data_IF_602415188092
#
_entry.id   IF_602415188092
#
_cell.length_a   1.000
_cell.length_b   1.000
_cell.length_c   1.000
_cell.angle_alpha   90.00
_cell.angle_beta   90.00
_cell.angle_gamma   90.00
#
_symmetry.space_group_name_H-M   'P 1'
#
loop_
_entity.id
_entity.type
_entity.pdbx_description
1 polymer ?
#
# COMPACT_ATOMS: atom_id res chain seq x y z
N UNK A 1 22.79 3.74 7.73
CA UNK A 1 22.45 2.45 7.08
C UNK A 1 22.92 1.51 6.20
N UNK A 2 23.11 0.27 6.53
CA UNK A 2 23.97 -0.69 6.46
C UNK A 2 23.47 -1.81 5.31
N UNK A 3 23.46 -1.08 4.17
CA UNK A 3 22.27 -1.64 3.03
C UNK A 3 22.82 -1.02 1.96
N UNK A 4 23.36 -1.41 0.82
CA UNK A 4 23.97 -1.36 -0.59
C UNK A 4 22.74 -1.22 -1.26
N UNK A 5 22.63 0.16 -2.30
CA UNK A 5 22.14 0.33 -3.50
C UNK A 5 21.38 -0.86 -4.24
N UNK A 6 21.83 -1.92 -4.55
CA UNK A 6 22.08 -2.91 -4.91
C UNK A 6 20.95 -3.59 -4.20
N UNK A 7 21.23 -3.75 -2.70
CA UNK A 7 20.62 -4.55 -1.85
C UNK A 7 19.18 -3.94 -1.51
N UNK A 8 19.11 -2.47 -1.59
CA UNK A 8 17.80 -1.94 -1.05
C UNK A 8 16.64 -1.77 -2.51
N UNK A 9 17.50 -1.72 -3.66
CA UNK A 9 16.56 -2.14 -5.08
C UNK A 9 16.02 -3.57 -4.63
N UNK A 10 17.03 -4.43 -4.83
CA UNK A 10 16.63 -5.98 -4.30
C UNK A 10 15.34 -6.13 -3.55
N UNK A 11 15.30 -5.38 -2.06
CA UNK A 11 14.46 -5.50 -1.28
C UNK A 11 13.41 -5.14 -1.55
N UNK A 12 13.41 -3.69 -2.62
CA UNK A 12 12.10 -3.03 -2.90
C UNK A 12 11.04 -4.23 -3.61
N UNK A 13 11.87 -4.85 -4.87
CA UNK A 13 11.06 -5.68 -5.63
C UNK A 13 10.80 -7.04 -4.82
N UNK A 14 11.31 -7.62 -4.00
CA UNK A 14 11.04 -8.77 -3.36
C UNK A 14 9.97 -8.29 -2.81
N UNK A 15 10.05 -7.41 -1.80
CA UNK A 15 8.58 -6.96 -0.79
C UNK A 15 7.29 -6.57 -1.68
N UNK A 16 7.73 -6.03 -2.77
CA UNK A 16 6.33 -5.41 -3.65
C UNK A 16 5.67 -6.41 -3.67
N UNK A 17 3.91 -6.03 -3.35
CA UNK A 17 2.96 -6.95 -2.75
C UNK A 17 1.45 -6.83 -3.54
N UNK A 18 0.95 -7.76 -3.99
CA UNK A 18 -0.39 -7.51 -4.76
C UNK A 18 -1.34 -8.18 -4.17
N UNK A 19 -2.57 -7.21 -3.64
CA UNK A 19 -4.20 -8.06 -3.59
C UNK A 19 -4.98 -7.79 -4.23
N UNK A 20 -5.64 -8.53 -4.34
CA UNK A 20 -6.64 -8.55 -5.83
C UNK A 20 -7.87 -8.91 -4.88
N UNK A 21 -8.87 -8.37 -5.24
CA UNK A 21 -10.32 -8.39 -4.27
C UNK A 21 -11.70 -7.83 -5.59
N UNK A 22 -12.72 -8.41 -5.33
CA UNK A 22 -13.72 -8.61 -5.92
C UNK A 22 -14.87 -7.36 -5.25
N UNK A 23 -15.31 -6.32 -5.89
CA UNK A 23 -16.34 -5.12 -5.14
C UNK A 23 -17.36 -5.13 -5.00
N UNK A 24 -17.82 -5.89 -3.91
CA UNK A 24 -19.50 -6.38 -3.74
C UNK A 24 -19.58 -5.46 -3.07
N UNK A 25 -21.12 -5.35 -3.31
CA UNK A 25 -22.18 -4.09 -3.06
C UNK A 25 -22.13 -3.79 -1.84
N UNK A 26 -21.91 -4.64 -0.34
CA UNK A 26 -21.64 -4.54 1.26
C UNK A 26 -20.59 -3.31 1.28
N UNK A 27 -19.80 -3.46 0.07
CA UNK A 27 -18.23 -2.24 0.49
C UNK A 27 -18.96 -1.14 -0.16
N UNK A 28 -19.84 -0.56 -0.93
CA UNK A 28 -19.85 0.38 -1.65
C UNK A 28 -20.66 1.36 -0.71
N UNK A 29 -21.10 2.58 -1.51
CA UNK A 29 -21.70 3.90 -1.13
C UNK A 29 -23.10 4.44 -1.68
N UNK A 30 -23.46 5.24 -1.70
CA UNK A 30 -24.81 5.22 -2.27
C UNK A 30 -24.83 5.79 -3.78
N UNK A 31 -23.93 5.91 -4.21
CA UNK A 31 -23.71 5.57 -6.24
C UNK A 31 -23.40 4.35 -6.24
N UNK A 32 -22.84 3.24 -5.45
CA UNK A 32 -22.38 2.10 -6.06
C UNK A 32 -21.41 1.58 -6.23
N UNK A 33 -20.35 2.83 -5.74
CA UNK A 33 -19.28 2.15 -6.17
C UNK A 33 -18.41 2.58 -4.25
N UNK A 34 -16.92 1.55 -4.29
CA UNK A 34 -16.33 1.32 -3.42
C UNK A 34 -15.86 2.68 -2.98
N UNK A 35 -16.62 2.54 -1.24
CA UNK A 35 -16.25 3.12 -0.20
C UNK A 35 -15.17 3.82 -0.17
N UNK A 36 -14.84 5.10 0.25
CA UNK A 36 -13.23 6.10 0.20
C UNK A 36 -13.18 5.67 1.52
N UNK A 37 -13.58 5.49 2.41
CA UNK A 37 -12.68 4.64 3.68
C UNK A 37 -12.43 3.06 3.59
N UNK A 38 -13.30 2.35 2.96
CA UNK A 38 -12.97 1.27 2.49
C UNK A 38 -11.50 1.00 1.79
N UNK A 39 -11.73 1.79 0.45
CA UNK A 39 -10.42 2.33 -0.29
C UNK A 39 -9.08 1.88 0.86
N UNK A 40 -9.45 3.11 1.59
CA UNK A 40 -8.19 3.26 2.34
C UNK A 40 -7.77 2.67 2.79
N UNK A 41 -8.78 1.59 3.64
CA UNK A 41 -8.18 0.56 4.51
C UNK A 41 -7.50 -0.49 4.13
N UNK A 42 -8.07 -0.80 2.82
CA UNK A 42 -7.11 -1.68 1.93
C UNK A 42 -5.67 -1.43 1.52
N UNK A 43 -5.62 0.00 1.03
CA UNK A 43 -4.51 -0.03 0.45
C UNK A 43 -3.66 0.54 2.08
N UNK A 44 -4.38 0.42 3.20
CA UNK A 44 -3.21 0.87 4.37
C UNK A 44 -2.43 -1.31 4.40
N UNK A 45 -3.74 -1.80 4.73
CA UNK A 45 -3.12 -3.09 4.70
C UNK A 45 -2.60 -3.56 3.93
N UNK A 46 -2.48 -3.59 2.36
CA UNK A 46 -1.24 -3.81 1.38
C UNK A 46 -0.03 -3.44 1.60
N UNK A 47 -0.29 -2.10 2.02
CA UNK A 47 1.12 -0.84 2.20
C UNK A 47 1.94 -1.53 3.57
N UNK A 48 1.37 -1.72 4.60
CA UNK A 48 1.83 -2.34 5.58
C UNK A 48 2.59 -3.93 5.61
N UNK A 49 2.01 -4.63 4.34
CA UNK A 49 2.50 -5.65 4.19
C UNK A 49 4.10 -5.57 3.71
N UNK A 50 3.45 -4.94 2.78
CA UNK A 50 4.87 -4.43 1.68
C UNK A 50 5.79 -4.26 2.60
N UNK A 51 5.53 -3.02 3.00
CA UNK A 51 6.09 -2.54 4.67
C UNK A 51 7.35 -2.83 5.28
N UNK A 52 6.49 -4.28 5.78
CA UNK A 52 7.25 -5.46 7.08
C UNK A 52 7.73 -6.14 6.16
N UNK A 53 7.30 -6.34 5.01
CA UNK A 53 8.08 -7.48 4.21
C UNK A 53 10.05 -6.80 3.83
N UNK A 54 9.97 -5.71 3.87
CA UNK A 54 10.77 -5.16 3.17
C UNK A 54 11.84 -4.79 4.24
N UNK A 55 11.47 -4.66 5.65
CA UNK A 55 12.06 -4.11 7.30
C UNK A 55 12.50 -5.45 7.68
N UNK A 56 11.07 -6.13 7.84
CA UNK A 56 11.05 -7.45 8.77
C UNK A 56 10.61 -6.54 10.24
N UNK A 57 10.62 -5.31 10.65
CA UNK A 57 10.63 -4.71 11.73
C UNK A 57 8.90 -4.34 11.89
N UNK A 58 8.39 -4.25 13.12
CA UNK A 58 7.50 -3.84 13.58
C UNK A 58 7.15 -2.52 12.98
N UNK A 59 5.97 -1.83 12.16
CA UNK A 59 5.81 -0.96 12.01
C UNK A 59 4.54 0.08 12.52
N UNK A 60 4.59 1.25 12.33
CA UNK A 60 3.24 1.46 12.59
C UNK A 60 2.88 2.78 11.46
N UNK A 61 1.66 3.01 11.20
CA UNK A 61 1.62 4.19 10.01
C UNK A 61 1.59 5.27 10.89
N UNK A 62 1.96 6.29 10.20
CA UNK A 62 2.06 7.57 10.79
C UNK A 62 1.65 8.60 9.79
N UNK A 63 1.31 8.12 9.05
CA UNK A 63 0.24 9.30 7.44
C UNK A 63 0.29 8.37 6.31
N UNK A 64 -0.57 9.55 5.36
CA UNK A 64 -0.58 9.14 4.52
C UNK A 64 -1.12 10.20 3.90
N UNK A 65 -0.20 9.86 2.71
CA UNK A 65 -0.23 11.34 1.78
C UNK A 65 -0.25 11.29 0.12
N UNK A 66 -1.01 12.73 -0.39
CA UNK A 66 -1.46 12.52 -1.87
C UNK A 66 -2.17 11.30 -2.19
N UNK A 67 -3.60 11.08 -1.80
CA UNK A 67 -4.55 10.02 -2.03
C UNK A 67 -5.16 11.04 -3.30
N UNK A 68 -4.86 10.16 -3.93
CA UNK A 68 -6.05 10.49 -5.55
C UNK A 68 -6.69 9.76 -5.88
N UNK A 69 -7.95 10.47 -6.03
CA UNK A 69 -9.54 9.07 -6.80
C UNK A 69 -9.43 9.29 -8.35
N UNK A 70 -8.78 8.97 -8.35
CA UNK A 70 -8.52 9.12 -10.64
C UNK A 70 -9.93 8.79 -11.18
N UNK A 71 -10.25 7.32 -10.71
CA UNK A 71 -11.93 6.28 -11.15
C UNK A 71 -12.27 6.05 -10.55
N UNK A 72 -13.70 6.17 -10.27
CA UNK A 72 -14.39 5.18 -9.28
C UNK A 72 -14.46 4.07 -9.16
N UNK A 73 -14.90 3.29 -8.83
CA UNK A 73 -14.58 1.67 -8.60
C UNK A 73 -16.06 1.05 -8.24
N UNK A 74 -16.75 1.30 -9.72
CA UNK A 74 -18.16 0.23 -9.17
C UNK A 74 -18.38 -0.65 -8.54
N UNK A 75 -19.41 -1.55 -8.03
CA UNK A 75 -19.79 -2.53 -7.96
C UNK A 75 -19.72 -3.11 -8.82
N UNK A 76 -19.20 -4.62 -8.21
CA UNK A 76 -19.11 -5.96 -9.26
C UNK A 76 -17.91 -5.52 -10.07
N UNK A 77 -17.02 -4.88 -9.67
CA UNK A 77 -15.95 -5.05 -10.69
C UNK A 77 -14.38 -5.27 -10.01
N UNK A 78 -13.61 -5.84 -10.29
CA UNK A 78 -12.34 -6.69 -9.52
C UNK A 78 -11.41 -5.44 -9.27
N UNK A 79 -10.37 -5.11 -8.22
CA UNK A 79 -9.34 -4.30 -8.19
C UNK A 79 -8.35 -5.01 -7.75
N UNK A 80 -7.27 -4.29 -8.31
CA UNK A 80 -5.85 -5.19 -7.77
C UNK A 80 -5.02 -4.28 -7.46
N UNK A 81 -4.56 -4.53 -6.33
CA UNK A 81 -4.03 -3.00 -4.79
C UNK A 81 -1.85 -3.39 -5.17
N UNK A 82 -1.37 -2.86 -5.74
CA UNK A 82 -0.07 -2.99 -5.65
C UNK A 82 0.56 -1.99 -4.84
N UNK A 83 1.71 -2.70 -3.94
CA UNK A 83 2.32 -1.66 -2.88
C UNK A 83 3.87 -2.29 -3.11
N UNK A 84 4.32 -0.97 -3.34
CA UNK A 84 6.04 -1.01 -3.08
C UNK A 84 6.48 0.04 -2.54
N UNK A 85 7.95 -0.26 -1.58
CA UNK A 85 8.17 0.86 -1.08
C UNK A 85 9.28 1.58 -2.00
N UNK A 86 9.05 3.18 -1.98
CA UNK A 86 9.64 4.30 -2.98
C UNK A 86 10.84 4.63 -1.97
N UNK A 87 10.43 4.70 -0.83
CA UNK A 87 11.62 5.19 -0.49
C UNK A 87 12.18 4.91 1.19
N UNK A 88 13.44 4.57 2.07
CA UNK A 88 13.22 4.62 2.89
C UNK A 88 14.71 5.59 3.86
N UNK A 89 14.70 5.86 5.23
CA UNK A 89 15.35 6.67 5.93
C UNK A 89 15.65 5.70 7.03
N UNK A 90 16.66 6.43 7.79
CA UNK A 90 16.91 5.10 9.09
C UNK A 90 15.59 4.81 10.04
N UNK A 91 14.80 5.21 10.25
CA UNK A 91 13.03 4.64 11.14
C UNK A 91 12.35 4.90 10.00
N UNK A 92 12.33 5.43 8.88
CA UNK A 92 10.79 5.24 8.38
C UNK A 92 11.27 5.12 6.76
N UNK A 93 10.12 4.60 6.58
CA UNK A 93 9.75 4.54 5.28
C UNK A 93 8.12 4.60 4.40
N UNK A 94 9.05 4.59 3.27
CA UNK A 94 6.98 5.59 2.57
C UNK A 94 6.66 4.38 1.19
N UNK A 95 5.94 4.24 0.96
CA UNK A 95 4.61 2.83 0.10
C UNK A 95 4.21 3.52 -0.55
N UNK A 96 4.14 3.58 -2.25
CA UNK A 96 3.60 3.68 -3.07
C UNK A 96 2.48 2.33 -3.20
N UNK A 97 1.34 2.85 -3.25
CA UNK A 97 -0.08 1.82 -3.66
C UNK A 97 -0.37 2.47 -4.68
N UNK A 98 -1.00 1.24 -5.87
CA UNK A 98 -1.88 2.10 -6.57
C UNK A 98 -2.90 0.82 -6.50
N UNK A 99 -4.16 1.13 -6.90
CA UNK A 99 -5.27 0.21 -7.04
C UNK A 99 -5.63 0.48 -8.25
N UNK A 100 -5.58 -0.67 -8.86
CA UNK A 100 -6.09 -0.47 -10.90
C UNK A 100 -7.47 -1.51 -10.64
N UNK A 101 -8.82 -0.97 -11.64
CA UNK A 101 -9.68 -1.20 -11.50
C UNK A 101 -10.07 -1.88 -12.91
N UNK A 102 -11.00 -3.01 -12.82
CA UNK A 102 -11.49 -3.69 -14.22
C UNK A 102 -12.96 -4.41 -13.83
N UNK A 103 -13.34 -4.32 -15.03
CA UNK A 103 -14.68 -4.54 -14.96
C UNK A 103 -14.58 -6.17 -14.94
N UNK A 104 -15.71 -6.56 -14.23
CA UNK A 104 -15.73 -8.12 -14.09
C UNK A 104 -15.97 -9.11 -15.04
N UNK A 105 -16.30 -8.63 -16.07
CA UNK A 105 -16.36 -9.45 -17.78
C UNK A 105 -15.79 -9.15 -18.83
N UNK A 106 -14.68 -7.45 -18.28
CA UNK A 106 -13.91 -7.19 -19.40
C UNK A 106 -12.41 -6.73 -19.37
N UNK A 107 -12.19 -7.28 -19.93
CA UNK A 107 -10.49 -7.19 -20.02
C UNK A 107 -10.17 -5.32 -19.98
N UNK A 108 -8.73 -5.36 -19.38
CA UNK A 108 -8.84 -4.24 -19.19
C UNK A 108 -8.27 -3.28 -18.11
N UNK A 109 -6.99 -2.72 -17.69
CA UNK A 109 -7.34 -2.12 -15.93
C UNK A 109 -6.98 -0.82 -16.51
N UNK A 110 -7.88 0.29 -15.33
CA UNK A 110 -6.80 1.61 -15.27
C UNK A 110 -6.91 1.91 -13.69
N UNK A 111 -6.38 2.99 -13.80
CA UNK A 111 -5.60 3.20 -12.41
C UNK A 111 -6.95 4.28 -11.43
N UNK A 112 -7.43 3.67 -10.82
CA UNK A 112 -8.55 3.69 -9.86
C UNK A 112 -8.37 5.00 -8.64
N UNK A 113 -7.06 4.65 -7.60
CA UNK A 113 -6.86 5.33 -6.47
C UNK A 113 -5.14 4.96 -6.48
N UNK A 114 -4.09 6.26 -6.26
CA UNK A 114 -3.34 6.39 -6.04
C UNK A 114 -3.12 7.23 -4.35
N UNK A 115 -2.31 6.38 -4.01
CA UNK A 115 -1.64 7.01 -2.40
C UNK A 115 -0.36 6.79 -1.99
N UNK A 116 0.31 7.02 -1.34
CA UNK A 116 1.40 6.79 -0.19
C UNK A 116 1.35 7.34 1.42
N UNK A 117 2.28 5.92 1.84
CA UNK A 117 1.99 5.98 3.04
C UNK A 117 3.02 5.79 3.80
N UNK A 118 3.15 6.58 4.97
CA UNK A 118 4.58 6.44 5.42
C UNK A 118 4.29 5.88 6.93
N UNK A 119 5.42 5.08 7.19
CA UNK A 119 5.48 4.39 8.46
C UNK A 119 7.08 4.28 9.20
N UNK A 120 6.98 4.03 10.35
CA UNK A 120 8.07 4.49 11.38
C UNK A 120 8.44 2.97 12.07
N UNK A 121 9.16 2.58 11.72
CA UNK A 121 10.08 0.96 12.64
C UNK A 121 9.82 1.43 14.22
N UNK A 122 9.47 0.78 14.66
CA UNK A 122 8.99 1.10 16.75
C UNK A 122 9.41 -0.46 17.20
N UNK A 123 10.37 0.23 18.36
CA UNK A 123 10.70 -0.83 19.58
C UNK A 123 9.79 -1.39 20.38
N UNK A 124 9.60 -2.68 21.42
CA UNK A 124 8.55 -2.97 21.83
C UNK A 124 7.56 -2.14 22.77
N UNK A 125 8.84 -0.87 22.91
CA UNK A 125 8.25 -0.01 23.78
C UNK A 125 7.50 1.25 23.14
N UNK A 126 7.57 1.02 21.70
CA UNK A 126 7.11 1.92 20.38
C UNK A 126 7.87 3.01 20.20
N UNK A 127 8.80 3.36 20.33
CA UNK A 127 9.78 3.79 20.34
C UNK A 127 10.84 3.74 18.74
N UNK A 128 11.22 4.80 18.19
CA UNK A 128 11.44 4.65 16.71
C UNK A 128 13.17 3.69 16.83
N UNK A 129 13.50 3.01 15.72
CA UNK A 129 14.23 1.98 16.06
C UNK A 129 14.68 2.54 14.20
N UNK A 130 15.67 2.29 14.30
CA UNK A 130 16.15 1.27 13.08
C UNK A 130 15.63 0.70 12.08
N UNK A 131 15.71 0.57 10.84
CA UNK A 131 14.71 0.02 9.93
C UNK A 131 16.06 -1.03 9.47
N UNK A 132 16.79 -0.95 8.97
CA UNK A 132 18.29 -2.06 9.21
C UNK A 132 19.26 -1.76 10.10
N UNK A 133 19.81 -2.54 10.66
CA UNK A 133 21.32 -2.67 11.78
C UNK A 133 22.34 -1.72 11.51
N UNK A 134 22.80 -0.87 11.88
CA UNK A 134 24.23 -0.34 11.94
C UNK A 134 25.09 -0.58 12.63
#
# INVERSE_FOLDING_TARGET
>A
MNISAQESETRKQASRTHITKAVFPETTNHHDTLFGGTAMQWMDEVSIIAATRFSRKRLVTVSSDKIDFNNPVPAGSIVELVAEVIEFGRTSLKVKVNMFVEGMYQDGQKNAITGTFSFVAVDENMKPTPIFEE
#
